data_IF_997439600954
#
_entry.id   IF_997439600954
#
_cell.length_a   1.000
_cell.length_b   1.000
_cell.length_c   1.000
_cell.angle_alpha   90.00
_cell.angle_beta   90.00
_cell.angle_gamma   90.00
#
_symmetry.space_group_name_H-M   'P 1'
#
loop_
_entity.id
_entity.type
_entity.pdbx_description
1 polymer ?
#
# COMPACT_ATOMS: atom_id res chain seq x y z
N UNK A 1 -15.42 12.04 -3.60
CA UNK A 1 -14.12 12.86 -3.31
C UNK A 1 -13.21 14.14 -4.31
N UNK A 2 -12.93 14.99 -3.83
CA UNK A 2 -12.28 15.99 -5.10
C UNK A 2 -10.97 15.62 -4.55
N UNK A 3 -10.16 15.22 -5.40
CA UNK A 3 -8.69 15.59 -5.25
C UNK A 3 -8.22 16.46 -4.51
N UNK A 4 -7.74 16.55 -3.91
CA UNK A 4 -6.98 17.91 -2.98
C UNK A 4 -5.51 18.39 -3.97
N UNK A 5 -5.75 19.64 -4.60
CA UNK A 5 -3.83 19.36 -5.57
C UNK A 5 -3.43 20.16 -4.28
N UNK A 6 -2.10 19.73 -4.23
CA UNK A 6 -1.19 20.59 -3.58
C UNK A 6 -0.86 21.71 -4.39
N UNK A 7 -1.19 23.00 -3.59
CA UNK A 7 -0.56 23.94 -4.44
C UNK A 7 1.21 24.08 -4.60
N UNK A 8 2.21 23.61 -3.56
CA UNK A 8 3.26 22.97 -4.32
C UNK A 8 3.88 21.73 -4.95
N UNK A 9 4.13 21.63 -5.71
CA UNK A 9 4.06 20.03 -6.41
C UNK A 9 5.65 19.72 -5.62
N UNK A 10 5.79 19.24 -4.38
CA UNK A 10 6.98 18.66 -3.70
C UNK A 10 7.35 17.38 -4.27
N UNK A 11 8.25 16.73 -4.11
CA UNK A 11 8.76 15.69 -4.61
C UNK A 11 8.02 14.31 -3.96
N UNK A 12 7.01 14.49 -4.65
CA UNK A 12 6.12 13.20 -3.38
C UNK A 12 6.97 11.62 -3.87
N UNK A 13 7.33 11.19 -2.42
CA UNK A 13 7.93 10.26 -2.16
C UNK A 13 7.68 9.07 -1.02
N UNK A 14 6.31 8.56 -1.06
CA UNK A 14 5.85 8.01 -0.52
C UNK A 14 6.31 6.54 -0.29
N UNK A 15 6.49 5.66 0.63
CA UNK A 15 7.04 4.71 1.15
C UNK A 15 5.83 3.48 2.26
N UNK A 16 5.02 4.18 2.03
CA UNK A 16 3.60 3.21 2.73
C UNK A 16 2.92 3.85 1.44
N UNK A 17 1.82 2.66 1.35
CA UNK A 17 0.54 2.73 0.11
C UNK A 17 -0.57 1.89 1.30
N UNK A 18 -1.24 2.67 1.10
CA UNK A 18 -2.65 2.04 1.79
C UNK A 18 -3.60 1.76 0.72
N UNK A 19 -4.38 0.70 0.81
CA UNK A 19 -5.46 0.30 -0.31
C UNK A 19 -7.09 0.18 0.56
N UNK A 20 -7.63 0.55 0.32
CA UNK A 20 -8.94 0.21 0.35
C UNK A 20 -10.53 -0.11 -0.05
N UNK A 21 -11.33 -0.89 -0.11
CA UNK A 21 -12.55 -1.49 -0.48
C UNK A 21 -11.83 -2.58 -1.55
N UNK A 22 -12.69 -2.94 -2.76
CA UNK A 22 -12.37 -4.00 -3.27
C UNK A 22 -11.46 -3.78 -4.73
N UNK A 23 -10.25 -2.96 -3.98
CA UNK A 23 -9.10 -3.01 -4.48
C UNK A 23 -8.29 -4.00 -5.16
N UNK A 24 -8.04 -3.70 -6.90
CA UNK A 24 -7.48 -5.01 -7.25
C UNK A 24 -6.56 -4.10 -8.30
N UNK A 25 -5.64 -4.79 -8.58
CA UNK A 25 -5.00 -4.09 -9.83
C UNK A 25 -3.91 -4.82 -10.84
N UNK A 26 -3.54 -4.29 -11.91
CA UNK A 26 -2.90 -5.66 -13.32
C UNK A 26 -1.95 -5.73 -12.56
N UNK A 27 -1.14 -7.33 -13.05
CA UNK A 27 -0.23 -7.52 -12.76
C UNK A 27 0.96 -6.66 -13.26
N UNK A 28 1.95 -6.44 -12.40
CA UNK A 28 3.12 -5.77 -12.46
C UNK A 28 4.82 -6.22 -11.85
N UNK A 29 5.59 -5.86 -11.97
CA UNK A 29 6.69 -5.75 -10.80
C UNK A 29 7.42 -4.54 -10.16
N UNK A 30 7.48 -4.80 -9.61
CA UNK A 30 8.05 -3.49 -8.68
C UNK A 30 9.73 -2.50 -8.91
N UNK A 31 9.31 -2.42 -10.33
CA UNK A 31 10.64 -2.15 -10.76
C UNK A 31 11.64 -1.14 -10.45
N UNK A 32 10.71 -0.14 -9.84
CA UNK A 32 10.98 1.51 -9.33
C UNK A 32 11.21 1.53 -8.15
N UNK A 33 11.42 0.35 -7.36
CA UNK A 33 11.57 -0.27 -5.76
C UNK A 33 13.14 -0.58 -5.45
N UNK A 34 13.67 0.37 -4.38
CA UNK A 34 15.09 -0.37 -3.85
C UNK A 34 15.37 -1.50 -3.25
N UNK A 35 14.45 -1.89 -2.29
CA UNK A 35 14.05 -3.07 -1.33
C UNK A 35 14.03 -4.19 -2.38
N UNK A 36 14.88 -5.10 -1.94
CA UNK A 36 14.92 -6.74 -2.18
C UNK A 36 13.52 -7.11 -1.82
N UNK A 37 13.19 -7.06 -0.87
CA UNK A 37 11.93 -7.54 -0.26
C UNK A 37 10.71 -6.47 0.22
N UNK A 38 9.86 -6.32 -0.14
CA UNK A 38 8.26 -5.69 0.23
C UNK A 38 7.47 -6.04 1.26
N UNK A 39 7.45 -5.86 2.52
CA UNK A 39 6.55 -6.22 3.63
C UNK A 39 5.22 -5.59 3.18
N UNK A 40 4.09 -6.31 3.30
CA UNK A 40 2.86 -6.07 3.22
C UNK A 40 1.59 -6.77 4.34
N UNK A 41 0.66 -5.82 4.79
CA UNK A 41 -0.31 -6.29 5.37
C UNK A 41 -1.81 -6.39 4.75
N UNK A 42 -2.25 -6.99 4.78
CA UNK A 42 -3.72 -7.24 4.14
C UNK A 42 -5.01 -7.72 5.29
N UNK A 43 -6.05 -7.10 5.47
CA UNK A 43 -7.17 -7.57 6.39
C UNK A 43 -8.69 -7.09 5.75
N UNK A 44 -9.55 -7.68 6.00
CA UNK A 44 -10.97 -7.25 6.51
C UNK A 44 -11.21 -6.41 8.05
N UNK A 45 -11.51 -5.36 7.61
CA UNK A 45 -11.56 -4.34 8.90
C UNK A 45 -13.15 -4.43 9.04
N UNK A 46 -13.80 -3.94 10.14
CA UNK A 46 -14.91 -3.15 10.40
C UNK A 46 -14.72 -1.88 10.77
N UNK A 47 -15.90 -0.91 9.31
CA UNK A 47 -15.51 0.26 8.91
C UNK A 47 -15.41 1.44 10.05
N UNK A 48 -16.35 1.10 11.11
CA UNK A 48 -16.70 1.56 12.42
C UNK A 48 -15.46 1.96 13.41
N UNK A 49 -15.24 0.92 13.48
CA UNK A 49 -14.00 0.61 14.72
C UNK A 49 -12.32 0.61 14.27
N UNK A 50 -11.96 0.01 12.78
CA UNK A 50 -10.88 0.19 12.31
C UNK A 50 -10.43 -1.27 12.57
N UNK A 51 -11.31 -2.14 13.39
CA UNK A 51 -10.24 -3.36 13.79
C UNK A 51 -10.54 -4.39 12.85
N UNK A 52 -9.56 -5.49 12.87
CA UNK A 52 -9.76 -6.84 12.20
C UNK A 52 -10.97 -7.76 12.55
N UNK A 53 -11.60 -7.65 11.32
CA UNK A 53 -12.67 -9.28 11.18
C UNK A 53 -12.50 -10.06 10.12
N UNK A 54 -13.17 -11.28 10.46
CA UNK A 54 -12.90 -12.59 9.91
C UNK A 54 -13.29 -12.09 8.44
N UNK A 55 -13.16 -12.67 7.11
CA UNK A 55 -13.68 -12.25 5.98
C UNK A 55 -15.25 -12.70 6.32
N UNK A 56 -15.79 -12.15 5.23
CA UNK A 56 -17.06 -12.51 4.75
C UNK A 56 -18.13 -13.50 4.59
N UNK A 57 -17.07 -14.28 4.12
CA UNK A 57 -16.96 -15.54 3.18
C UNK A 57 -15.96 -16.40 2.97
N UNK A 58 -16.13 -17.49 2.56
CA UNK A 58 -15.00 -18.56 2.43
C UNK A 58 -15.05 -19.25 1.03
N UNK A 59 -15.36 -17.51 0.09
CA UNK A 59 -15.15 -18.16 -1.35
C UNK A 59 -13.90 -17.43 -1.71
N UNK A 60 -13.25 -18.49 -2.59
CA UNK A 60 -12.24 -18.47 -3.01
C UNK A 60 -12.08 -17.30 -4.02
N UNK A 61 -10.90 -16.56 -4.14
CA UNK A 61 -10.65 -15.04 -5.45
C UNK A 61 -10.72 -14.07 -5.25
N UNK A 62 -10.37 -13.85 -3.72
CA UNK A 62 -9.49 -12.33 -3.90
C UNK A 62 -8.08 -12.52 -2.82
N UNK A 63 -7.24 -12.41 -3.52
CA UNK A 63 -6.19 -12.18 -3.01
C UNK A 63 -4.60 -11.90 -3.33
N UNK A 64 -3.68 -11.98 -2.87
CA UNK A 64 -2.21 -11.41 -3.70
C UNK A 64 -1.78 -12.54 -4.44
N UNK A 65 -1.70 -12.52 -5.84
CA UNK A 65 -1.33 -13.53 -6.77
C UNK A 65 0.04 -13.47 -7.18
N UNK A 66 0.88 -14.22 -7.01
CA UNK A 66 1.82 -14.24 -7.69
C UNK A 66 1.99 -15.39 -9.08
N UNK A 67 1.98 -14.87 -10.08
CA UNK A 67 1.83 -15.30 -11.26
C UNK A 67 2.21 -16.33 -11.77
N UNK A 68 3.53 -16.27 -11.90
CA UNK A 68 4.52 -17.35 -12.16
C UNK A 68 4.67 -18.68 -11.48
N UNK A 69 4.15 -18.78 -10.20
CA UNK A 69 3.95 -19.79 -9.05
C UNK A 69 2.65 -20.03 -9.11
N UNK A 70 1.75 -19.40 -9.74
CA UNK A 70 0.45 -19.96 -9.78
C UNK A 70 -0.15 -19.88 -8.17
N UNK A 71 0.28 -19.07 -7.54
CA UNK A 71 -0.14 -19.39 -6.09
C UNK A 71 -0.16 -18.36 -5.72
N UNK A 72 -1.28 -17.93 -4.78
CA UNK A 72 -2.33 -17.54 -3.75
C UNK A 72 -2.08 -17.14 -2.74
N UNK A 73 -1.99 -15.63 -2.10
CA UNK A 73 -2.03 -15.46 -0.58
C UNK A 73 -3.82 -15.30 -0.39
N UNK A 74 -4.63 -15.96 -0.18
CA UNK A 74 -6.13 -16.25 -0.50
C UNK A 74 -6.50 -14.90 0.42
N UNK A 75 -7.09 -14.22 0.94
CA UNK A 75 -7.83 -13.36 2.20
C UNK A 75 -8.90 -13.95 2.66
N UNK A 76 -9.74 -14.80 2.00
CA UNK A 76 -10.99 -15.42 2.72
C UNK A 76 -10.94 -16.73 3.56
N UNK A 77 -9.96 -16.71 3.63
CA UNK A 77 -9.60 -17.75 4.71
C UNK A 77 -8.20 -17.57 5.57
N UNK A 78 -7.51 -15.99 5.72
CA UNK A 78 -6.95 -16.02 6.18
C UNK A 78 -7.80 -14.72 7.78
N UNK A 79 -8.36 -15.66 8.98
CA UNK A 79 -8.82 -15.05 10.09
C UNK A 79 -8.25 -14.17 10.62
N UNK A 80 -7.96 -12.95 10.65
CA UNK A 80 -7.38 -11.34 11.23
C UNK A 80 -6.22 -11.17 10.19
N UNK A 81 -4.89 -10.94 10.78
CA UNK A 81 -4.03 -10.23 9.98
C UNK A 81 -3.35 -10.91 8.96
N UNK A 82 -3.27 -10.21 7.70
CA UNK A 82 -2.12 -11.14 6.52
C UNK A 82 -1.07 -10.37 6.81
N UNK A 83 0.20 -10.87 7.33
CA UNK A 83 1.44 -10.60 6.85
C UNK A 83 2.34 -11.17 5.84
N UNK A 84 2.85 -10.46 4.89
CA UNK A 84 3.51 -10.79 3.67
C UNK A 84 4.44 -10.38 3.96
N UNK A 85 5.97 -11.26 3.38
CA UNK A 85 6.95 -10.81 3.12
C UNK A 85 7.16 -10.97 1.79
N UNK A 86 7.74 -10.88 0.57
CA UNK A 86 8.12 -11.48 -0.56
C UNK A 86 9.25 -10.38 -1.53
N UNK A 87 9.82 -11.10 -2.56
CA UNK A 87 10.91 -10.23 -3.11
C UNK A 87 9.91 -9.46 -4.65
N UNK A 88 10.65 -8.06 -4.00
CA UNK A 88 9.96 -6.88 -4.81
C UNK A 88 10.16 -6.85 -6.46
N UNK A 89 11.02 -7.51 -6.99
CA UNK A 89 11.36 -6.86 -8.32
C UNK A 89 11.01 -8.49 -9.47
N UNK A 90 11.77 -9.97 -8.52
CA UNK A 90 11.52 -11.39 -9.69
C UNK A 90 10.23 -11.86 -10.02
N UNK A 91 9.01 -11.15 -8.84
CA UNK A 91 8.21 -11.98 -9.22
C UNK A 91 6.91 -10.75 -9.46
N UNK A 92 6.12 -11.17 -10.42
CA UNK A 92 5.37 -10.33 -10.99
C UNK A 92 3.99 -10.85 -10.20
N UNK A 93 2.74 -9.91 -9.91
CA UNK A 93 2.11 -10.03 -8.67
C UNK A 93 0.78 -9.26 -8.96
N UNK A 94 -0.10 -9.52 -8.27
CA UNK A 94 -1.40 -8.13 -8.51
C UNK A 94 -2.35 -8.75 -7.44
N UNK A 95 -3.09 -7.83 -7.15
CA UNK A 95 -4.39 -7.88 -6.22
C UNK A 95 -5.43 -8.75 -7.18
N UNK A 96 -5.92 -9.78 -6.69
CA UNK A 96 -7.00 -9.88 -7.94
C UNK A 96 -8.70 -9.34 -7.32
N UNK A 97 -9.46 -9.12 -8.49
CA UNK A 97 -10.65 -9.05 -8.00
C UNK A 97 -11.90 -9.31 -6.84
N UNK A 98 -12.30 -8.77 -5.78
CA UNK A 98 -12.87 -9.81 -5.03
C UNK A 98 -14.20 -10.49 -5.56
N UNK A 99 -14.54 -11.75 -5.31
CA UNK A 99 -16.17 -11.98 -5.84
C UNK A 99 -16.79 -11.14 -4.67
N UNK A 100 -18.25 -11.39 -5.34
CA UNK A 100 -19.55 -10.53 -4.33
C UNK A 100 -19.54 -10.37 -3.19
N UNK A 101 -19.07 -12.18 -2.66
CA UNK A 101 -19.50 -12.05 -1.38
C UNK A 101 -17.86 -11.76 -0.36
N UNK A 102 -17.09 -11.56 -1.38
CA UNK A 102 -15.75 -10.75 -0.36
C UNK A 102 -15.87 -8.82 -0.50
N UNK A 103 -16.51 -8.70 -1.16
CA UNK A 103 -16.74 -7.20 -1.49
C UNK A 103 -17.01 -6.44 -0.80
N UNK A 104 -16.64 -5.41 -0.27
CA UNK A 104 -16.74 -4.47 0.48
C UNK A 104 -18.27 -3.91 0.76
N UNK A 105 -18.69 -3.22 1.78
CA UNK A 105 -19.70 -2.69 2.49
C UNK A 105 -19.95 -1.55 3.29
N UNK A 106 -21.36 -1.45 3.56
CA UNK A 106 -21.09 -0.23 4.86
C UNK A 106 -20.61 -0.34 6.21
N UNK A 107 -20.46 -1.71 6.20
CA UNK A 107 -19.93 -2.31 7.33
C UNK A 107 -18.58 -2.43 7.53
N UNK A 108 -17.79 -3.14 6.84
CA UNK A 108 -16.92 -3.50 6.52
C UNK A 108 -16.04 -3.29 5.00
N UNK A 109 -14.64 -3.45 4.97
CA UNK A 109 -14.06 -3.11 4.03
C UNK A 109 -12.33 -4.10 3.94
N UNK A 110 -12.18 -4.29 2.73
CA UNK A 110 -10.68 -5.21 2.98
C UNK A 110 -9.50 -3.53 2.99
N UNK A 111 -8.42 -3.85 3.56
CA UNK A 111 -7.19 -3.17 3.11
C UNK A 111 -6.17 -4.07 2.62
N UNK A 112 -5.76 -3.30 1.99
CA UNK A 112 -4.06 -3.53 1.58
C UNK A 112 -2.90 -2.35 2.25
N UNK A 113 -2.18 -2.71 3.03
CA UNK A 113 -0.84 -1.68 3.01
C UNK A 113 0.44 -2.59 2.89
N UNK A 114 1.04 -2.15 1.66
CA UNK A 114 2.82 -2.22 1.63
C UNK A 114 3.72 -1.12 1.83
N UNK A 115 4.93 -1.63 2.09
CA UNK A 115 6.25 -1.00 2.76
C UNK A 115 7.06 -1.23 1.99
N UNK A 116 7.77 0.24 1.11
CA UNK A 116 8.38 -0.19 -0.14
C UNK A 116 9.23 1.19 -0.14
N UNK A 117 10.60 0.96 -0.45
CA UNK A 117 11.47 1.99 -0.34
C UNK A 117 11.85 2.41 -2.18
N UNK A 118 10.97 3.57 -2.57
CA UNK A 118 10.86 3.58 -3.98
C UNK A 118 12.57 4.46 -4.35
N UNK A 119 13.22 4.66 -5.64
CA UNK A 119 13.92 5.17 -6.08
C UNK A 119 14.22 6.63 -5.56
N UNK A 120 13.04 7.29 -6.02
CA UNK A 120 12.75 8.59 -6.14
C UNK A 120 13.18 9.00 -4.76
N UNK A 121 12.47 8.36 -3.23
CA UNK A 121 12.85 8.53 -1.69
C UNK A 121 13.99 8.35 -1.97
N UNK A 122 14.76 7.45 -2.30
CA UNK A 122 16.29 7.48 -1.85
C UNK A 122 16.89 8.35 -2.47
N UNK A 123 16.93 8.44 -4.01
CA UNK A 123 17.50 9.44 -4.36
C UNK A 123 17.08 11.60 -3.69
N UNK A 124 15.91 11.78 -3.51
CA UNK A 124 15.63 12.67 -2.27
C UNK A 124 16.57 12.83 -1.45
N UNK A 125 16.43 11.69 -0.15
CA UNK A 125 17.10 11.58 0.58
C UNK A 125 18.62 11.52 0.67
N UNK A 126 19.43 11.28 -0.87
CA UNK A 126 20.74 11.17 -0.35
C UNK A 126 21.00 12.49 -1.33
N UNK A 127 20.37 13.46 -2.07
CA UNK A 127 20.75 15.06 -2.11
C UNK A 127 20.04 15.50 -0.53
N UNK A 128 19.76 15.73 0.46
CA UNK A 128 19.31 16.40 1.35
C UNK A 128 20.37 15.69 2.68
N UNK A 129 20.64 14.49 2.64
CA UNK A 129 21.25 14.48 3.60
C UNK A 129 22.72 15.07 4.61
N UNK A 130 23.10 15.98 3.54
CA UNK A 130 24.22 16.66 3.64
C UNK A 130 24.19 18.32 3.08
N UNK A 131 22.61 18.43 3.13
CA UNK A 131 22.13 19.84 2.89
C UNK A 131 21.96 20.44 4.16
N UNK A 132 21.90 22.18 3.91
CA UNK A 132 21.84 22.77 4.83
C UNK A 132 20.37 23.15 5.49
N UNK A 133 19.80 23.00 7.05
CA UNK A 133 18.64 23.28 7.44
C UNK A 133 17.48 24.15 6.74
N UNK A 134 18.13 25.25 5.95
CA UNK A 134 17.26 25.80 5.17
C UNK A 134 16.83 25.41 3.37
N UNK A 135 17.82 24.76 3.39
CA UNK A 135 17.45 23.97 1.95
C UNK A 135 16.43 22.60 2.52
N UNK A 136 16.64 21.68 3.61
CA UNK A 136 16.02 20.80 4.05
C UNK A 136 14.54 21.38 4.29
N UNK A 137 14.52 22.58 4.80
CA UNK A 137 13.31 23.48 5.16
C UNK A 137 12.25 23.39 3.70
N UNK A 138 12.89 24.16 2.79
CA UNK A 138 12.30 24.62 1.54
C UNK A 138 11.86 23.00 0.68
N UNK A 139 12.69 22.46 0.58
CA UNK A 139 12.29 21.13 -0.30
C UNK A 139 11.64 19.78 0.39
N UNK A 140 11.04 20.05 1.92
CA UNK A 140 10.44 18.93 2.17
C UNK A 140 8.79 19.78 3.32
N UNK A 141 7.73 19.14 3.12
CA UNK A 141 7.17 19.55 3.86
C UNK A 141 7.52 19.44 5.33
N UNK A 142 7.53 20.90 5.84
CA UNK A 142 7.97 21.49 7.25
C UNK A 142 7.14 20.90 8.76
N UNK A 143 7.29 20.69 9.96
CA UNK A 143 6.24 20.59 10.71
C UNK A 143 5.25 21.64 11.00
N UNK A 144 5.60 22.95 10.37
CA UNK A 144 4.94 24.17 10.40
C UNK A 144 3.90 24.15 9.46
N UNK A 145 4.25 23.81 8.46
CA UNK A 145 3.12 23.13 7.63
C UNK A 145 2.19 22.71 7.56
N UNK A 146 2.00 21.61 8.48
CA UNK A 146 2.00 20.00 8.78
C UNK A 146 -0.15 20.69 9.44
N UNK A 147 -0.06 21.67 9.86
CA UNK A 147 -1.10 22.03 10.51
C UNK A 147 -1.99 23.16 9.98
N UNK A 148 -2.04 23.54 8.96
CA UNK A 148 -3.24 24.34 8.14
C UNK A 148 -3.90 24.05 7.42
N UNK A 149 -4.31 22.60 7.92
CA UNK A 149 -5.16 21.50 7.09
C UNK A 149 -6.30 21.20 6.84
#
# INVERSE_FOLDING_TARGET
MSWRKFEHEHDFAGNVIVTFDDFYNKVHQDEGDLNSWTYGIFSYIDRATGLPIPPPSDQLGHGLYFTRHSAIIDFAHANGIVEVLWQTKPFEHCTTPPPLSLRSTKAYTHIGTSFQINTKLADVSDKLKDATDEHVNDRTLCKDDKYHL
#
